data_IF_450991682206
#
_entry.id   IF_450991682206
#
_cell.length_a   1.000
_cell.length_b   1.000
_cell.length_c   1.000
_cell.angle_alpha   90.00
_cell.angle_beta   90.00
_cell.angle_gamma   90.00
#
_symmetry.space_group_name_H-M   'P 1'
#
loop_
_entity.id
_entity.type
_entity.pdbx_description
1 polymer ?
#
# COMPACT_ATOMS: atom_id res chain seq x y z
N UNK A 1 28.83 2.18 11.67
CA UNK A 1 28.36 1.11 12.33
C UNK A 1 27.04 1.71 12.85
N UNK A 2 26.43 2.19 13.37
CA UNK A 2 25.21 2.64 13.48
C UNK A 2 23.74 2.19 12.90
N UNK A 3 23.90 2.76 11.32
CA UNK A 3 22.92 1.74 10.44
C UNK A 3 22.98 0.10 10.42
N UNK A 4 24.47 -0.22 10.73
CA UNK A 4 24.71 -2.06 10.69
C UNK A 4 23.87 -2.28 11.57
N UNK A 5 23.64 -1.81 12.97
CA UNK A 5 23.44 -2.29 14.03
C UNK A 5 22.00 -2.18 14.33
N UNK A 6 21.22 -1.02 13.69
CA UNK A 6 20.04 -1.24 13.72
C UNK A 6 18.99 -2.09 12.76
N UNK A 7 19.47 -2.30 11.74
CA UNK A 7 19.28 -3.15 10.36
C UNK A 7 19.39 -4.75 10.73
N UNK A 8 20.33 -4.99 11.73
CA UNK A 8 20.76 -6.41 12.40
C UNK A 8 19.66 -6.39 13.59
N UNK A 9 19.29 -5.40 14.28
CA UNK A 9 18.21 -5.14 15.27
C UNK A 9 16.70 -5.57 14.89
N UNK A 10 16.57 -4.62 13.61
CA UNK A 10 15.49 -5.37 13.32
C UNK A 10 15.16 -6.39 12.40
N UNK A 11 16.66 -6.75 12.25
CA UNK A 11 16.25 -8.20 11.52
C UNK A 11 15.76 -9.58 12.35
N UNK A 12 16.76 -9.20 13.19
CA UNK A 12 16.71 -10.16 14.49
C UNK A 12 15.00 -10.04 15.04
N UNK A 13 14.09 -9.00 15.11
CA UNK A 13 13.16 -8.73 15.80
C UNK A 13 11.86 -9.10 14.83
N UNK A 14 12.29 -8.81 13.19
CA UNK A 14 11.69 -9.79 12.64
C UNK A 14 11.49 -11.02 11.96
N UNK A 15 12.41 -11.96 12.54
CA UNK A 15 12.86 -13.02 12.22
C UNK A 15 12.11 -14.34 14.08
N UNK A 16 12.32 -12.97 15.31
CA UNK A 16 11.64 -13.18 16.40
C UNK A 16 10.51 -13.22 16.24
N UNK A 17 9.56 -12.29 15.64
CA UNK A 17 7.82 -12.30 15.74
C UNK A 17 7.77 -13.43 14.62
N UNK A 18 8.35 -13.32 13.81
CA UNK A 18 7.47 -14.33 12.44
C UNK A 18 8.01 -15.94 13.00
N UNK A 19 8.57 -16.37 14.29
CA UNK A 19 9.28 -17.23 14.59
C UNK A 19 8.36 -17.66 15.92
N UNK A 20 8.08 -16.72 16.46
CA UNK A 20 7.27 -16.91 17.49
C UNK A 20 5.28 -16.75 16.97
N UNK A 21 4.88 -16.14 15.94
CA UNK A 21 4.01 -16.34 15.76
C UNK A 21 3.41 -17.55 15.48
N UNK A 22 4.61 -18.17 14.72
CA UNK A 22 4.34 -19.63 13.74
C UNK A 22 4.15 -20.44 14.73
N UNK A 23 5.07 -20.46 15.52
CA UNK A 23 5.01 -21.86 16.64
C UNK A 23 4.10 -21.49 17.58
N UNK A 24 3.10 -20.06 17.61
CA UNK A 24 2.05 -19.86 18.31
C UNK A 24 1.02 -19.92 17.92
N UNK A 25 1.00 -20.95 16.32
CA UNK A 25 0.14 -21.02 15.92
C UNK A 25 -0.15 -22.17 15.83
N UNK A 26 0.78 -23.16 15.58
CA UNK A 26 1.04 -24.62 16.12
C UNK A 26 0.50 -24.79 17.87
N UNK A 27 0.93 -23.80 18.84
CA UNK A 27 0.39 -23.97 19.87
C UNK A 27 -0.79 -23.69 20.41
N UNK A 28 -1.34 -22.68 19.66
CA UNK A 28 -2.86 -22.27 19.95
C UNK A 28 -3.86 -23.17 18.87
N UNK A 29 -3.88 -24.18 18.10
CA UNK A 29 -4.60 -25.10 17.82
C UNK A 29 -4.02 -26.48 18.46
N UNK A 30 -2.67 -26.54 18.80
CA UNK A 30 -3.15 -27.90 19.74
C UNK A 30 -3.42 -27.47 20.73
N UNK A 31 -3.26 -26.31 21.99
CA UNK A 31 -3.77 -26.01 23.29
C UNK A 31 -5.97 -26.18 22.99
N UNK A 32 -6.20 -25.17 21.60
CA UNK A 32 -7.60 -25.86 21.37
C UNK A 32 -8.50 -27.00 21.22
N UNK A 33 -7.23 -27.96 20.85
CA UNK A 33 -8.26 -29.77 20.72
C UNK A 33 -7.53 -30.15 21.65
N UNK A 34 -6.51 -29.45 22.84
CA UNK A 34 -6.69 -30.18 24.35
C UNK A 34 -5.55 -31.11 24.00
N UNK A 35 -5.04 -30.77 22.99
CA UNK A 35 -3.21 -31.76 22.54
C UNK A 35 -2.15 -30.86 23.67
N UNK A 36 -1.40 -32.26 24.70
CA UNK A 36 -1.01 -31.49 25.45
C UNK A 36 0.62 -31.06 24.63
N UNK A 37 1.34 -29.86 25.28
CA UNK A 37 2.17 -28.97 24.13
C UNK A 37 3.64 -29.35 25.60
N UNK A 38 4.71 -29.57 25.80
CA UNK A 38 5.55 -29.73 26.61
C UNK A 38 6.53 -28.89 27.00
N UNK A 39 6.88 -28.42 25.27
CA UNK A 39 8.05 -26.99 25.36
C UNK A 39 7.31 -26.16 24.52
N UNK A 40 7.89 -24.79 24.48
CA UNK A 40 7.45 -23.72 23.72
C UNK A 40 8.45 -22.93 23.51
N UNK A 41 9.58 -22.90 22.57
CA UNK A 41 10.66 -22.36 22.66
C UNK A 41 10.97 -21.30 21.20
N UNK A 42 11.07 -20.14 21.69
CA UNK A 42 11.39 -19.21 20.88
C UNK A 42 13.40 -19.19 20.94
N UNK A 43 13.59 -19.55 19.57
CA UNK A 43 15.11 -19.85 18.85
C UNK A 43 15.63 -21.01 19.42
N UNK A 44 16.53 -22.18 19.12
CA UNK A 44 16.67 -22.83 19.34
C UNK A 44 18.01 -22.81 20.09
N UNK A 45 18.04 -24.30 21.45
CA UNK A 45 18.33 -23.91 22.85
C UNK A 45 19.86 -25.30 22.77
N UNK A 46 20.39 -25.38 21.51
CA UNK A 46 21.67 -26.20 21.20
C UNK A 46 22.43 -25.57 22.82
N UNK A 47 22.53 -26.65 23.36
CA UNK A 47 23.84 -26.50 24.24
C UNK A 47 23.26 -25.85 26.26
N UNK A 48 22.56 -24.61 25.63
CA UNK A 48 21.69 -23.91 26.91
C UNK A 48 20.66 -22.97 25.99
N UNK A 49 19.98 -22.65 27.27
CA UNK A 49 19.28 -21.38 26.77
C UNK A 49 19.30 -20.34 27.60
N UNK A 50 18.53 -19.01 26.67
CA UNK A 50 18.92 -17.91 27.57
C UNK A 50 17.94 -17.72 29.04
N UNK A 51 16.37 -18.13 28.89
CA UNK A 51 15.38 -18.49 29.88
C UNK A 51 14.74 -19.44 29.60
N UNK A 52 14.50 -19.83 30.51
CA UNK A 52 13.81 -20.87 30.90
C UNK A 52 11.85 -20.64 32.24
N UNK A 53 11.03 -20.53 31.72
CA UNK A 53 10.00 -20.63 32.71
C UNK A 53 9.06 -21.63 32.68
N UNK A 54 8.31 -22.23 33.79
CA UNK A 54 7.49 -23.48 33.37
C UNK A 54 6.35 -22.82 35.21
N UNK A 55 5.12 -22.01 33.81
CA UNK A 55 4.07 -21.84 34.97
C UNK A 55 3.70 -23.08 36.41
N UNK A 56 3.57 -22.96 37.34
CA UNK A 56 2.79 -23.90 37.77
C UNK A 56 1.97 -24.69 38.08
N UNK A 57 1.22 -24.53 36.85
CA UNK A 57 -0.24 -25.23 36.56
C UNK A 57 -0.12 -25.34 35.13
N UNK A 58 0.84 -25.70 34.19
CA UNK A 58 0.86 -25.80 32.85
C UNK A 58 1.80 -26.63 32.41
N UNK A 59 1.16 -27.70 31.80
CA UNK A 59 2.18 -28.45 31.08
C UNK A 59 2.99 -28.49 30.51
N UNK A 60 2.88 -26.56 30.12
CA UNK A 60 4.01 -26.45 28.93
C UNK A 60 5.29 -25.71 29.72
N UNK A 61 6.49 -25.92 29.29
CA UNK A 61 7.50 -24.90 29.26
C UNK A 61 7.65 -24.10 28.42
N UNK A 62 7.76 -22.78 28.68
CA UNK A 62 8.30 -21.72 27.82
C UNK A 62 9.97 -21.58 27.94
N UNK A 63 10.62 -21.15 26.90
CA UNK A 63 12.14 -21.00 26.90
C UNK A 63 12.52 -20.03 25.64
N UNK A 64 13.41 -19.21 25.64
CA UNK A 64 14.17 -18.58 24.71
C UNK A 64 15.37 -18.92 24.85
N UNK A 65 15.91 -19.58 23.23
CA UNK A 65 17.13 -20.19 22.99
C UNK A 65 17.99 -19.15 22.54
N UNK A 66 19.55 -19.21 22.78
CA UNK A 66 20.43 -18.52 21.65
C UNK A 66 20.81 -18.48 20.33
N UNK A 67 20.34 -19.80 19.71
CA UNK A 67 20.36 -19.60 18.62
C UNK A 67 19.30 -19.11 17.55
N UNK A 68 19.39 -17.89 16.64
CA UNK A 68 17.93 -17.22 16.35
C UNK A 68 17.75 -17.59 14.74
N UNK A 69 17.85 -18.81 14.93
CA UNK A 69 17.74 -19.59 13.64
C UNK A 69 16.27 -20.55 13.00
N UNK A 70 15.60 -20.14 14.26
CA UNK A 70 14.29 -20.94 14.23
C UNK A 70 13.34 -21.30 15.83
N UNK A 71 12.56 -21.91 15.99
CA UNK A 71 11.98 -22.17 17.06
C UNK A 71 11.35 -23.20 16.95
N UNK A 72 10.90 -23.85 18.08
CA UNK A 72 9.91 -25.48 17.90
C UNK A 72 8.91 -25.09 19.17
N UNK A 73 7.92 -26.05 18.62
CA UNK A 73 6.55 -26.40 19.68
C UNK A 73 6.30 -27.51 19.79
N UNK A 74 6.83 -28.70 21.18
CA UNK A 74 6.88 -29.99 21.37
C UNK A 74 5.68 -30.27 21.82
N UNK A 75 4.35 -30.69 20.52
CA UNK A 75 3.28 -31.63 20.89
C UNK A 75 3.43 -32.80 21.11
N UNK A 76 2.94 -33.15 22.17
CA UNK A 76 3.16 -34.48 22.77
C UNK A 76 2.51 -35.44 21.71
N UNK A 77 3.20 -36.68 21.62
CA UNK A 77 2.53 -37.69 20.67
C UNK A 77 2.74 -37.00 18.84
N UNK A 78 3.32 -35.80 18.83
CA UNK A 78 3.51 -35.98 17.12
C UNK A 78 4.74 -36.39 16.94
N UNK A 79 5.35 -36.88 15.63
CA UNK A 79 7.05 -37.33 15.32
C UNK A 79 7.37 -35.98 15.02
N UNK A 80 8.01 -35.91 15.82
CA UNK A 80 8.83 -34.46 15.45
C UNK A 80 10.24 -35.14 14.99
N UNK A 81 10.95 -34.05 13.77
CA UNK A 81 12.29 -34.73 13.15
C UNK A 81 13.08 -34.72 14.10
N UNK A 82 13.55 -34.01 15.49
CA UNK A 82 14.34 -34.61 16.26
C UNK A 82 13.75 -35.34 17.65
N UNK A 83 14.07 -36.05 18.30
CA UNK A 83 14.42 -36.45 19.18
C UNK A 83 13.30 -37.22 19.96
N UNK A 84 12.04 -38.15 19.65
CA UNK A 84 11.73 -39.48 20.63
C UNK A 84 11.19 -40.09 20.72
N UNK A 85 11.81 -41.29 20.36
CA UNK A 85 11.33 -42.69 19.69
C UNK A 85 10.77 -43.35 21.08
N UNK A 86 11.05 -42.51 21.94
CA UNK A 86 11.00 -43.55 23.63
C UNK A 86 9.28 -43.10 24.26
N UNK A 87 8.86 -42.15 23.73
CA UNK A 87 7.27 -41.90 24.18
C UNK A 87 6.30 -42.85 23.00
N UNK A 88 6.82 -42.94 21.68
CA UNK A 88 6.37 -43.83 20.91
C UNK A 88 6.03 -45.08 21.96
N UNK A 89 6.64 -45.66 22.33
CA UNK A 89 6.57 -47.58 22.92
C UNK A 89 5.15 -48.02 24.32
N UNK A 90 4.90 -46.03 24.56
CA UNK A 90 3.69 -46.35 25.63
C UNK A 90 2.64 -45.83 25.16
N UNK A 91 1.48 -46.85 25.52
CA UNK A 91 0.16 -46.72 24.88
C UNK A 91 -0.61 -45.56 24.54
N UNK A 92 -0.75 -45.03 23.46
CA UNK A 92 -1.43 -43.76 23.36
C UNK A 92 -2.22 -43.29 23.84
N UNK A 93 -2.05 -41.82 24.70
CA UNK A 93 -3.11 -41.36 25.94
C UNK A 93 -4.09 -39.87 25.51
N UNK A 94 -5.04 -39.96 25.62
CA UNK A 94 -6.05 -38.97 24.83
C UNK A 94 -5.90 -37.23 24.74
N UNK A 95 -4.52 -37.36 25.44
CA UNK A 95 -3.99 -36.04 25.67
C UNK A 95 -3.02 -36.02 24.22
N UNK A 96 -2.61 -36.72 23.35
CA UNK A 96 -1.28 -37.14 22.56
C UNK A 96 -2.06 -36.24 21.26
N UNK A 97 -1.44 -36.09 20.38
CA UNK A 97 -2.06 -35.72 19.03
C UNK A 97 -1.97 -37.15 18.18
N UNK A 98 -2.20 -38.10 18.31
CA UNK A 98 -1.80 -39.09 17.71
C UNK A 98 -3.41 -39.72 17.69
N UNK A 99 -3.99 -39.35 19.34
CA UNK A 99 -5.41 -39.91 19.82
C UNK A 99 -6.62 -38.91 18.80
N UNK A 100 -6.30 -37.56 18.16
CA UNK A 100 -6.90 -37.00 17.32
C UNK A 100 -7.33 -36.95 16.65
N UNK A 101 -9.26 -36.53 15.68
CA UNK A 101 -9.58 -36.69 14.77
C UNK A 101 -8.28 -36.11 13.51
N UNK A 102 -8.07 -36.52 12.32
CA UNK A 102 -6.98 -36.10 11.32
C UNK A 102 -7.07 -34.91 11.24
N UNK A 103 -8.41 -34.03 10.94
CA UNK A 103 -8.74 -32.17 10.89
C UNK A 103 -8.40 -31.86 11.65
N UNK A 104 -8.19 -32.30 12.82
CA UNK A 104 -7.58 -31.39 14.31
C UNK A 104 -6.13 -31.34 13.88
N UNK A 105 -5.33 -33.26 13.90
CA UNK A 105 -4.07 -33.07 13.74
C UNK A 105 -3.93 -32.00 12.34
N UNK A 106 -4.40 -32.00 11.32
CA UNK A 106 -3.91 -31.33 9.96
C UNK A 106 -4.17 -29.59 10.09
N UNK A 107 -5.20 -29.20 11.52
CA UNK A 107 -5.58 -27.84 11.22
C UNK A 107 -4.01 -27.48 12.44
N UNK A 108 -3.43 -28.28 13.29
CA UNK A 108 -2.32 -28.03 14.09
C UNK A 108 -0.87 -28.15 13.28
N UNK A 109 -1.10 -29.22 12.11
CA UNK A 109 -0.01 -29.14 11.51
C UNK A 109 0.24 -27.78 10.54
N UNK A 110 -1.28 -27.01 10.22
CA UNK A 110 -0.54 -26.41 9.23
C UNK A 110 -0.51 -24.79 9.78
N UNK A 111 -1.03 -24.81 11.41
CA UNK A 111 -1.07 -23.63 12.22
C UNK A 111 -0.16 -22.67 12.20
N UNK A 112 1.15 -22.97 12.05
CA UNK A 112 2.07 -21.75 11.75
C UNK A 112 1.86 -21.00 10.71
N UNK A 113 1.97 -22.04 9.66
CA UNK A 113 1.51 -21.64 8.36
C UNK A 113 0.56 -20.27 8.02
N UNK A 114 -0.65 -21.01 8.46
CA UNK A 114 -1.47 -19.98 8.53
C UNK A 114 -1.78 -19.08 9.22
N UNK A 115 -1.51 -18.67 10.55
CA UNK A 115 -1.06 -17.72 11.42
C UNK A 115 -0.37 -16.72 10.57
N UNK A 116 0.88 -17.28 9.49
CA UNK A 116 1.74 -16.32 9.09
C UNK A 116 1.12 -15.92 7.97
N UNK A 117 0.58 -16.24 7.00
CA UNK A 117 -0.43 -16.48 6.09
C UNK A 117 -1.37 -14.79 6.41
N UNK A 118 -2.18 -15.23 7.86
CA UNK A 118 -2.81 -14.59 8.11
C UNK A 118 -2.40 -12.78 8.55
N UNK A 119 -1.29 -13.42 9.25
CA UNK A 119 -0.32 -12.14 9.57
C UNK A 119 0.38 -11.59 8.70
N UNK A 120 0.69 -11.68 7.47
CA UNK A 120 1.09 -11.33 6.39
C UNK A 120 -0.27 -10.01 5.16
N UNK A 121 -1.23 -11.31 5.29
CA UNK A 121 -2.67 -10.34 4.99
C UNK A 121 -2.79 -9.43 6.00
N UNK A 122 -2.91 -9.24 7.47
CA UNK A 122 -2.94 -8.06 8.38
C UNK A 122 -1.85 -6.75 7.67
N UNK A 123 -0.62 -7.42 7.31
CA UNK A 123 0.17 -6.34 7.90
C UNK A 123 0.18 -5.63 6.30
N UNK A 124 0.06 -6.14 5.24
CA UNK A 124 0.15 -5.83 3.97
C UNK A 124 -1.50 -4.82 3.70
N UNK A 125 -2.52 -5.34 4.53
CA UNK A 125 -3.80 -4.49 4.74
C UNK A 125 -3.54 -3.49 5.36
N UNK A 126 -2.35 -3.14 6.24
CA UNK A 126 -2.37 -2.43 7.45
C UNK A 126 -2.08 -1.14 6.76
N UNK A 127 -0.92 -1.63 5.33
CA UNK A 127 0.22 -0.84 4.69
C UNK A 127 -0.24 -0.35 3.93
N UNK A 128 -1.53 -0.55 3.03
CA UNK A 128 -2.06 -0.43 2.10
C UNK A 128 -3.03 0.68 2.84
N UNK A 129 -3.66 0.51 4.36
CA UNK A 129 -4.53 1.91 4.57
C UNK A 129 -3.94 2.80 5.17
N UNK A 130 -2.83 2.58 6.01
CA UNK A 130 -1.78 3.50 6.17
C UNK A 130 -0.59 4.58 5.00
N UNK A 131 -0.74 3.97 4.07
CA UNK A 131 0.66 4.69 3.12
C UNK A 131 -0.28 4.41 1.50
N UNK A 132 -1.69 3.96 1.31
CA UNK A 132 -2.26 3.95 0.27
C UNK A 132 -2.46 4.95 -0.07
N UNK A 133 -2.31 4.94 -1.92
CA UNK A 133 -1.98 6.37 -2.87
C UNK A 133 -3.41 6.49 -2.99
N UNK A 134 -3.80 7.32 -2.37
CA UNK A 134 -4.95 8.69 -3.06
C UNK A 134 -4.59 8.68 -4.21
N UNK A 135 -5.62 8.52 -5.36
CA UNK A 135 -5.63 9.21 -6.34
C UNK A 135 -7.18 10.06 -6.73
N UNK A 136 -6.75 11.22 -7.31
CA UNK A 136 -7.74 11.97 -7.63
C UNK A 136 -8.76 11.25 -9.47
N UNK A 137 -9.25 11.65 -9.38
CA UNK A 137 -10.33 11.40 -10.44
C UNK A 137 -10.24 12.51 -11.20
N UNK A 138 -10.16 12.69 -12.25
CA UNK A 138 -10.25 13.60 -13.56
C UNK A 138 -11.75 14.21 -12.86
N UNK A 139 -12.51 13.87 -12.83
CA UNK A 139 -13.92 14.56 -12.43
C UNK A 139 -13.90 16.08 -11.07
N UNK A 140 -12.72 15.50 -10.35
CA UNK A 140 -12.55 15.93 -9.51
C UNK A 140 -11.92 17.32 -9.03
N UNK A 141 -10.71 17.31 -10.53
CA UNK A 141 -9.96 18.47 -10.26
C UNK A 141 -10.97 19.62 -10.87
N UNK A 142 -11.93 19.91 -9.90
CA UNK A 142 -12.25 21.77 -9.64
C UNK A 142 -11.95 22.95 -10.68
N UNK A 143 -10.27 22.97 -10.89
CA UNK A 143 -9.81 23.92 -11.68
C UNK A 143 -9.67 23.37 -13.26
N UNK A 144 -10.12 22.09 -13.22
CA UNK A 144 -9.87 21.81 -15.06
C UNK A 144 -8.95 21.88 -15.25
N UNK A 145 -8.52 21.57 -16.66
CA UNK A 145 -7.46 21.22 -17.36
C UNK A 145 -7.16 22.33 -17.83
N UNK A 146 -5.83 22.59 -18.89
CA UNK A 146 -4.90 23.41 -19.55
C UNK A 146 -4.88 22.60 -20.66
N UNK A 147 -5.34 23.43 -21.77
CA UNK A 147 -4.56 22.25 -23.29
C UNK A 147 -4.21 22.72 -24.11
N UNK A 148 -3.27 22.33 -24.80
CA UNK A 148 -2.52 22.61 -26.07
C UNK A 148 -3.36 23.51 -27.23
N UNK A 149 -2.88 24.08 -28.15
CA UNK A 149 -3.24 25.18 -29.30
C UNK A 149 -4.23 23.73 -30.10
N UNK A 150 -3.72 22.67 -30.26
CA UNK A 150 -4.89 21.32 -31.40
C UNK A 150 -6.17 21.16 -30.31
N UNK A 151 -5.85 20.40 -29.39
CA UNK A 151 -6.78 20.63 -28.65
C UNK A 151 -7.62 21.80 -28.44
N UNK A 152 -7.50 22.86 -28.47
CA UNK A 152 -7.98 23.66 -28.59
C UNK A 152 -9.09 24.08 -29.75
N UNK A 153 -8.30 23.80 -30.73
CA UNK A 153 -8.89 23.77 -32.04
C UNK A 153 -10.19 22.68 -32.51
N UNK A 154 -9.93 21.43 -31.46
CA UNK A 154 -11.51 20.65 -31.26
C UNK A 154 -12.28 20.71 -30.32
N UNK A 155 -12.30 21.93 -29.61
CA UNK A 155 -12.62 22.84 -28.54
C UNK A 155 -13.29 22.32 -27.41
N UNK A 156 -11.88 22.18 -27.15
CA UNK A 156 -11.71 22.08 -25.35
C UNK A 156 -11.13 23.91 -24.90
N UNK A 157 -11.47 24.06 -23.93
CA UNK A 157 -10.84 25.04 -23.53
C UNK A 157 -10.64 24.98 -22.28
N UNK A 158 -9.70 26.14 -22.04
CA UNK A 158 -9.03 26.24 -20.15
C UNK A 158 -9.87 26.33 -19.36
N UNK A 159 -9.38 25.15 -18.46
CA UNK A 159 -10.41 24.88 -17.32
C UNK A 159 -11.67 24.00 -17.33
N UNK A 160 -11.77 23.62 -18.61
CA UNK A 160 -13.05 22.23 -18.33
C UNK A 160 -12.71 21.28 -17.98
N UNK A 161 -13.57 20.51 -17.12
CA UNK A 161 -12.81 19.49 -16.53
C UNK A 161 -13.98 18.21 -17.34
N UNK A 162 -12.67 17.23 -17.64
CA UNK A 162 -12.85 16.08 -17.84
C UNK A 162 -13.86 15.35 -17.30
N UNK A 163 -14.95 14.57 -17.76
CA UNK A 163 -15.96 13.90 -17.25
C UNK A 163 -16.10 12.12 -17.60
N UNK A 164 -15.98 12.59 -18.83
CA UNK A 164 -16.00 11.32 -19.40
C UNK A 164 -16.00 10.69 -20.99
N UNK A 165 -16.41 9.82 -21.97
CA UNK A 165 -16.05 9.66 -23.02
C UNK A 165 -16.95 8.16 -23.74
N UNK A 166 -18.01 8.96 -24.50
CA UNK A 166 -18.67 7.57 -24.81
C UNK A 166 -19.73 7.29 -24.22
N UNK A 167 -19.94 7.93 -22.86
CA UNK A 167 -20.98 7.33 -22.07
C UNK A 167 -20.46 6.51 -21.09
N UNK A 168 -19.17 6.61 -21.09
CA UNK A 168 -18.05 6.17 -19.80
C UNK A 168 -17.17 6.91 -19.31
N UNK A 169 -17.29 6.75 -17.70
CA UNK A 169 -16.47 8.30 -17.06
C UNK A 169 -15.08 7.87 -17.20
N UNK A 170 -14.13 9.07 -17.06
CA UNK A 170 -12.51 9.25 -16.91
C UNK A 170 -12.21 8.45 -15.50
N UNK A 171 -11.56 7.46 -15.16
CA UNK A 171 -10.63 6.96 -13.97
C UNK A 171 -9.77 7.70 -12.99
N UNK A 172 -8.69 7.30 -13.03
CA UNK A 172 -7.54 8.56 -12.56
C UNK A 172 -6.75 9.07 -13.50
N UNK A 173 -6.10 10.26 -12.83
CA UNK A 173 -5.20 10.65 -13.71
C UNK A 173 -3.81 10.16 -14.15
N UNK A 174 -4.01 8.91 -15.60
CA UNK A 174 -2.66 8.57 -15.89
C UNK A 174 -2.87 8.74 -17.47
N UNK A 175 -1.95 7.99 -18.42
CA UNK A 175 -1.94 7.59 -19.53
C UNK A 175 -3.37 7.43 -20.35
N UNK A 176 -3.89 6.61 -19.44
CA UNK A 176 -5.43 6.19 -20.11
C UNK A 176 -6.10 6.98 -20.27
N UNK A 177 -6.20 8.62 -19.16
CA UNK A 177 -7.02 9.41 -19.90
C UNK A 177 -6.69 9.71 -21.42
N UNK A 178 -5.30 9.52 -22.01
CA UNK A 178 -5.23 10.14 -23.26
C UNK A 178 -5.91 9.17 -24.25
N UNK A 179 -5.24 7.97 -23.71
CA UNK A 179 -5.80 7.05 -24.80
C UNK A 179 -7.19 6.66 -24.96
N UNK A 180 -8.21 7.12 -23.73
CA UNK A 180 -9.27 7.08 -23.82
C UNK A 180 -9.91 8.57 -24.80
N UNK A 181 -8.73 9.31 -24.74
CA UNK A 181 -9.17 10.46 -25.76
C UNK A 181 -9.40 10.27 -27.00
N UNK A 182 -7.70 9.68 -27.05
CA UNK A 182 -7.57 9.59 -29.09
C UNK A 182 -8.78 8.34 -29.07
N UNK A 183 -8.99 7.47 -28.62
CA UNK A 183 -9.85 6.48 -29.08
C UNK A 183 -11.03 6.45 -29.19
N UNK A 184 -11.54 7.95 -28.40
CA UNK A 184 -13.13 8.25 -28.47
C UNK A 184 -13.66 8.52 -29.37
N UNK A 185 -15.11 8.62 -29.69
CA UNK A 185 -15.77 9.10 -30.88
C UNK A 185 -16.37 10.85 -30.09
N UNK A 186 -16.27 10.60 -28.67
CA UNK A 186 -16.96 12.01 -28.06
C UNK A 186 -16.55 11.92 -26.78
N UNK A 187 -16.29 13.69 -26.32
CA UNK A 187 -15.25 13.43 -24.81
C UNK A 187 -16.69 14.53 -24.07
N UNK A 188 -17.08 14.17 -23.19
CA UNK A 188 -17.38 14.68 -22.20
C UNK A 188 -16.97 15.40 -21.35
N UNK A 189 -16.84 17.17 -21.09
CA UNK A 189 -16.25 18.29 -20.41
C UNK A 189 -17.50 18.77 -19.47
N UNK A 190 -17.15 19.04 -18.44
CA UNK A 190 -17.91 20.56 -18.04
C UNK A 190 -17.14 21.59 -17.91
N UNK A 191 -17.52 22.37 -18.87
CA UNK A 191 -17.32 23.93 -18.84
C UNK A 191 -17.82 24.45 -17.76
N UNK A 192 -17.16 25.26 -16.72
CA UNK A 192 -17.55 26.29 -15.48
C UNK A 192 -17.51 27.63 -16.21
N UNK A 193 -18.46 28.67 -16.38
CA UNK A 193 -19.05 29.82 -16.69
C UNK A 193 -18.52 30.83 -15.50
N UNK A 194 -17.46 31.57 -15.37
CA UNK A 194 -16.95 32.27 -14.34
C UNK A 194 -17.43 33.76 -14.25
N UNK A 195 -17.53 34.67 -13.49
CA UNK A 195 -17.21 35.84 -13.37
C UNK A 195 -16.28 36.76 -13.85
N UNK A 196 -16.11 38.21 -13.91
CA UNK A 196 -14.74 38.43 -14.05
C UNK A 196 -14.05 38.77 -12.93
N UNK A 197 -14.82 38.10 -11.44
CA UNK A 197 -14.48 37.97 -10.23
C UNK A 197 -13.12 36.64 -10.16
N UNK A 198 -13.99 35.54 -10.87
CA UNK A 198 -13.26 34.43 -11.71
C UNK A 198 -14.39 33.29 -10.61
N UNK A 199 -15.36 33.48 -10.05
CA UNK A 199 -16.51 32.83 -9.52
C UNK A 199 -16.65 32.03 -10.09
N UNK A 200 -17.47 30.86 -10.24
CA UNK A 200 -18.13 29.80 -11.07
C UNK A 200 -19.51 30.26 -10.75
N UNK A 201 -20.55 30.83 -11.60
CA UNK A 201 -21.54 31.27 -12.11
C UNK A 201 -22.63 29.83 -12.42
N UNK A 202 -22.23 29.40 -13.56
CA UNK A 202 -22.97 28.07 -14.22
C UNK A 202 -21.54 26.75 -15.02
N UNK A 203 -22.43 25.94 -14.62
CA UNK A 203 -21.43 24.66 -15.11
C UNK A 203 -22.76 24.35 -16.03
N UNK A 204 -22.03 24.04 -17.44
CA UNK A 204 -22.34 23.32 -18.59
C UNK A 204 -21.77 22.27 -19.04
N UNK A 205 -22.59 21.08 -19.19
CA UNK A 205 -21.53 19.90 -20.00
C UNK A 205 -21.77 19.70 -21.47
N UNK A 206 -20.46 19.47 -22.00
CA UNK A 206 -20.07 20.05 -23.10
C UNK A 206 -19.76 18.67 -24.58
N UNK A 207 -20.09 17.77 -24.78
CA UNK A 207 -19.77 16.98 -25.92
C UNK A 207 -19.01 17.44 -26.88
N UNK A 208 -17.99 17.25 -27.15
CA UNK A 208 -16.68 17.67 -27.88
C UNK A 208 -15.88 16.17 -28.97
N UNK A 209 -16.58 16.56 -29.63
CA UNK A 209 -16.22 15.14 -31.36
C UNK A 209 -14.80 15.15 -31.49
N UNK A 210 -14.37 14.55 -31.36
CA UNK A 210 -12.89 13.68 -31.69
C UNK A 210 -12.97 13.09 -33.12
N UNK A 211 -11.59 13.98 -33.54
CA UNK A 211 -10.98 13.01 -34.79
C UNK A 211 -10.87 11.75 -34.83
N UNK A 212 -11.12 10.62 -35.53
CA UNK A 212 -10.53 9.53 -36.07
C UNK A 212 -9.07 9.31 -36.53
N UNK A 213 -8.60 8.41 -35.42
CA UNK A 213 -6.90 8.34 -35.74
C UNK A 213 -6.12 8.79 -35.25
N UNK A 214 -6.82 9.68 -34.18
CA UNK A 214 -5.43 10.32 -32.83
C UNK A 214 -4.61 9.77 -32.74
N UNK A 215 -3.25 10.09 -32.63
CA UNK A 215 -2.14 9.08 -31.68
C UNK A 215 -2.63 9.89 -30.80
N UNK A 216 -2.31 8.95 -29.15
CA UNK A 216 -1.80 9.06 -28.10
C UNK A 216 -0.45 9.32 -28.20
N UNK A 217 0.62 8.95 -28.94
CA UNK A 217 2.25 9.45 -29.27
C UNK A 217 2.30 10.82 -29.06
N UNK A 218 1.45 11.57 -30.00
CA UNK A 218 1.60 12.96 -30.39
C UNK A 218 0.71 13.58 -28.97
N UNK A 219 -0.04 13.27 -28.71
CA UNK A 219 -0.35 13.56 -27.70
C UNK A 219 0.40 13.76 -26.41
N UNK A 220 1.01 13.63 -26.33
CA UNK A 220 2.11 13.19 -24.75
C UNK A 220 3.51 13.97 -25.46
N UNK A 221 4.09 13.74 -26.97
CA UNK A 221 4.72 14.36 -27.10
C UNK A 221 5.61 15.81 -27.65
N UNK A 222 3.81 16.33 -28.11
CA UNK A 222 3.96 18.00 -28.32
C UNK A 222 3.97 18.61 -27.03
N UNK A 223 5.12 19.67 -26.95
CA UNK A 223 5.37 20.90 -26.43
C UNK A 223 4.60 21.85 -26.23
N UNK A 224 3.34 22.52 -25.85
CA UNK A 224 2.82 21.54 -24.72
C UNK A 224 1.85 20.64 -25.08
N UNK A 225 2.00 19.92 -24.12
CA UNK A 225 1.18 18.64 -23.98
C UNK A 225 0.02 18.68 -24.28
N UNK A 226 -0.68 17.97 -24.88
CA UNK A 226 -2.33 17.95 -25.46
C UNK A 226 -3.09 18.79 -24.19
N UNK A 227 -3.57 17.96 -22.91
CA UNK A 227 -3.74 18.56 -21.78
C UNK A 227 -2.98 18.06 -20.59
N UNK A 228 -2.78 19.14 -19.96
CA UNK A 228 -2.71 18.85 -18.32
C UNK A 228 -3.85 19.34 -17.15
N UNK A 229 -3.36 19.08 -16.22
CA UNK A 229 -4.38 19.48 -14.58
C UNK A 229 -3.52 20.97 -14.74
N UNK A 230 -4.77 21.83 -14.47
CA UNK A 230 -4.42 23.32 -14.51
C UNK A 230 -3.55 23.50 -12.86
N UNK A 231 -2.62 24.20 -12.95
CA UNK A 231 -1.77 24.73 -11.86
C UNK A 231 -1.93 25.90 -11.78
N UNK A 232 -2.71 26.64 -11.27
CA UNK A 232 -2.56 28.34 -10.82
C UNK A 232 -1.42 28.66 -10.71
N UNK A 233 -0.65 29.55 -11.25
CA UNK A 233 0.70 30.11 -10.88
C UNK A 233 0.90 31.18 -9.47
N UNK A 234 0.36 30.60 -8.36
CA UNK A 234 0.01 30.69 -7.23
C UNK A 234 1.67 30.37 -6.13
N UNK A 235 2.31 30.77 -5.67
CA UNK A 235 2.87 30.85 -4.55
C UNK A 235 2.29 29.78 -3.80
N UNK A 236 2.32 28.41 -3.40
CA UNK A 236 2.57 27.93 -2.11
C UNK A 236 3.11 28.07 -1.18
N UNK A 237 4.70 28.06 -1.03
CA UNK A 237 5.49 27.81 -0.39
C UNK A 237 6.79 28.42 -0.71
N UNK A 238 7.16 28.96 0.44
CA UNK A 238 8.78 29.78 -0.07
C UNK A 238 9.97 29.19 1.10
N UNK A 239 10.77 28.84 0.21
CA UNK A 239 11.72 28.03 1.50
C UNK A 239 12.48 29.16 2.23
N UNK A 240 12.49 28.88 3.13
CA UNK A 240 13.64 30.02 4.46
C UNK A 240 14.97 30.19 3.34
N UNK A 241 15.17 31.76 3.52
CA UNK A 241 16.46 32.23 3.56
C UNK A 241 16.63 31.59 1.81
N UNK A 242 15.84 32.03 0.61
CA UNK A 242 15.84 31.32 -0.82
C UNK A 242 16.14 32.78 -1.47
N UNK A 243 16.55 33.19 -2.60
CA UNK A 243 16.33 34.01 -2.99
C UNK A 243 15.02 34.77 -3.32
N UNK A 244 14.31 33.68 -3.76
CA UNK A 244 12.87 34.34 -3.68
C UNK A 244 12.19 35.12 -2.37
N UNK A 245 12.64 34.14 -1.02
CA UNK A 245 12.04 35.34 0.05
C UNK A 245 12.92 36.79 0.17
N UNK A 246 14.22 36.89 -0.41
CA UNK A 246 14.63 37.76 -0.33
C UNK A 246 14.41 38.78 -1.25
N UNK A 247 13.70 38.55 -2.27
CA UNK A 247 13.11 39.06 -3.57
C UNK A 247 11.96 39.41 -2.91
N UNK A 248 11.27 38.88 -1.85
CA UNK A 248 9.88 40.10 -1.27
C UNK A 248 8.94 38.62 -1.48
N UNK A 249 9.17 37.33 -2.47
CA UNK A 249 7.95 36.42 -2.36
C UNK A 249 7.43 36.00 -1.19
N UNK A 250 6.19 35.82 -1.65
CA UNK A 250 5.30 35.20 -0.15
C UNK A 250 4.04 34.17 -0.31
N UNK A 251 3.88 33.52 0.54
CA UNK A 251 2.73 32.42 0.00
C UNK A 251 1.56 33.05 -0.46
N UNK A 252 0.76 32.59 -1.46
CA UNK A 252 -0.61 33.55 -1.85
C UNK A 252 0.05 34.99 -3.12
N UNK A 253 1.15 34.70 -2.99
CA UNK A 253 1.34 35.11 -4.13
C UNK A 253 1.44 35.11 -5.71
N UNK A 254 0.40 35.53 -6.60
CA UNK A 254 0.47 35.49 -7.79
C UNK A 254 1.09 35.86 -8.72
N UNK A 255 1.97 34.74 -9.31
CA UNK A 255 2.60 35.51 -10.79
C UNK A 255 1.81 35.49 -11.94
N UNK A 256 2.01 37.09 -12.48
CA UNK A 256 1.45 37.42 -14.00
C UNK A 256 1.81 37.88 -14.63
N UNK A 257 3.48 37.40 -14.88
CA UNK A 257 4.40 37.34 -15.81
C UNK A 257 6.04 36.87 -15.36
N UNK A 258 6.59 36.26 -16.63
CA UNK A 258 8.03 35.95 -16.43
C UNK A 258 8.35 36.93 -17.60
N UNK A 259 9.30 37.36 -17.18
CA UNK A 259 10.53 38.52 -18.74
C UNK A 259 9.78 38.62 -19.25
N UNK A 260 8.68 38.99 -18.98
CA UNK A 260 7.50 39.74 -19.75
C UNK A 260 6.66 38.97 -20.13
N UNK A 261 6.69 37.71 -20.30
CA UNK A 261 5.61 36.47 -20.72
C UNK A 261 4.40 36.90 -20.09
N UNK A 262 3.25 37.09 -20.04
CA UNK A 262 2.74 36.46 -19.15
C UNK A 262 2.11 35.02 -18.90
N UNK A 263 1.92 35.55 -17.77
CA UNK A 263 1.70 33.59 -16.88
C UNK A 263 0.29 33.56 -16.22
N UNK A 264 -0.38 32.43 -16.58
CA UNK A 264 -1.92 31.96 -15.35
C UNK A 264 -1.53 30.96 -14.45
N UNK A 265 -0.63 30.02 -15.13
CA UNK A 265 -0.30 28.65 -14.61
C UNK A 265 0.91 28.19 -14.29
N UNK A 266 1.39 27.21 -13.61
CA UNK A 266 2.52 26.43 -13.62
C UNK A 266 2.52 25.37 -14.80
N UNK A 267 1.73 25.40 -15.79
CA UNK A 267 1.87 24.14 -17.07
C UNK A 267 2.49 25.25 -17.74
N UNK A 268 2.99 26.25 -18.27
CA UNK A 268 4.07 27.20 -18.98
C UNK A 268 5.32 26.94 -19.13
#
# INVERSE_FOLDING_TARGET
MEEFLIRLLQFMLAISLLVLLHEGGHFFFAKLFGVRVDKFYLFFDPWFHLFEYKPKKSDTTYGIGWLPLGGYCKIAGMIDESFDTEQMKQPAQPWEFRTKPTWQRLLIMIGGVLVNFLLALFIYAMVLFAWGDSYFKTSDLTMGWKFNTEAKKLGFQDHDILVGYDGKEFGKFNVDVYRHIADAQTVQVIRNQSDSTGKVIDSKKIDIKMPEGMSLLTMLKDEPVFARPFVPAEIDSVLPQSPAMKAGIKKGDRLVAINGKPIDSWNE
#
